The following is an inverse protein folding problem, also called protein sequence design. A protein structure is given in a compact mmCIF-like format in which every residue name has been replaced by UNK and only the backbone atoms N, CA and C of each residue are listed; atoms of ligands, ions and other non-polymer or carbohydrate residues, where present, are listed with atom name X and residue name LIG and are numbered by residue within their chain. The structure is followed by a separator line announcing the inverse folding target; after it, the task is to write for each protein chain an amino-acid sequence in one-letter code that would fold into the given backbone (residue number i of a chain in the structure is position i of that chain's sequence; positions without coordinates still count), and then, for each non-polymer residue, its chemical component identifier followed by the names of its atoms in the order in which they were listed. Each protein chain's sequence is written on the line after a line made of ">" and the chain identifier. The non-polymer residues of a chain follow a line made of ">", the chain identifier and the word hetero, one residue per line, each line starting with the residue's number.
data_IF_363446448957
#
_entry.id   IF_363446448957
#
_cell.length_a   1.000
_cell.length_b   1.000
_cell.length_c   1.000
_cell.angle_alpha   90.00
_cell.angle_beta   90.00
_cell.angle_gamma   90.00
#
_symmetry.space_group_name_H-M   'P 1'
#
loop_
_entity.id
_entity.type
_entity.pdbx_description
1 polymer ?
#
# COMPACT_ATOMS: atom_id res chain seq x y z
N UNK A 1 24.70 10.51 -12.92
CA UNK A 1 23.82 11.22 -13.81
C UNK A 1 23.58 11.22 -15.38
N UNK A 2 22.49 10.65 -15.90
CA UNK A 2 22.27 11.23 -17.08
C UNK A 2 21.89 12.60 -17.25
N UNK A 3 22.47 12.71 -18.50
CA UNK A 3 22.41 14.31 -19.10
C UNK A 3 21.17 14.88 -19.61
N UNK A 4 19.76 14.10 -19.30
CA UNK A 4 18.59 14.82 -18.82
C UNK A 4 17.87 14.47 -17.57
N UNK A 5 18.53 14.52 -16.12
CA UNK A 5 18.57 14.07 -14.54
C UNK A 5 18.47 15.48 -14.27
N UNK A 6 16.82 15.76 -13.98
CA UNK A 6 16.88 17.16 -13.24
C UNK A 6 16.79 17.36 -11.77
N UNK A 7 16.84 16.16 -11.34
CA UNK A 7 16.87 16.00 -9.93
C UNK A 7 17.53 14.92 -9.46
N UNK A 8 17.76 14.72 -7.97
CA UNK A 8 18.54 14.16 -7.49
C UNK A 8 17.28 12.88 -6.34
N UNK A 9 17.20 11.57 -7.02
CA UNK A 9 15.71 10.85 -6.60
C UNK A 9 16.60 10.05 -5.14
N UNK A 10 16.02 9.67 -4.11
CA UNK A 10 16.09 9.02 -3.33
C UNK A 10 14.70 8.65 -2.86
N UNK A 11 14.97 7.58 -1.79
CA UNK A 11 13.97 6.49 -1.43
C UNK A 11 14.45 6.59 0.25
N UNK A 12 13.38 6.82 1.44
CA UNK A 12 13.46 6.67 2.74
C UNK A 12 13.01 5.20 2.79
N UNK A 13 13.96 4.43 3.32
CA UNK A 13 13.41 3.24 3.64
C UNK A 13 13.87 2.90 4.90
N UNK A 14 13.29 1.38 5.78
CA UNK A 14 13.81 0.85 7.10
C UNK A 14 15.12 0.12 6.83
N UNK A 15 15.82 -0.52 5.50
CA UNK A 15 16.37 -1.42 4.89
C UNK A 15 16.52 -1.27 3.53
N UNK A 16 18.07 -1.80 3.44
CA UNK A 16 18.44 -1.69 1.99
C UNK A 16 17.89 -3.25 1.09
N UNK A 17 16.96 -4.01 2.12
CA UNK A 17 16.45 -4.84 1.46
C UNK A 17 15.44 -4.41 0.69
N UNK A 18 14.35 -3.80 1.31
CA UNK A 18 13.07 -3.10 1.88
C UNK A 18 13.48 -1.83 0.20
N UNK A 19 14.43 -1.17 0.54
CA UNK A 19 14.83 -0.67 -0.92
C UNK A 19 14.66 -1.06 -2.31
N UNK A 20 15.41 -2.09 -2.09
CA UNK A 20 15.52 -2.89 -3.48
C UNK A 20 14.40 -3.58 -3.89
N UNK A 21 13.04 -3.98 -3.40
CA UNK A 21 12.01 -4.47 -3.78
C UNK A 21 11.46 -3.59 -3.66
N UNK A 22 11.25 -2.03 -3.27
CA UNK A 22 10.10 -1.01 -3.62
C UNK A 22 9.53 -1.48 -4.91
N UNK A 23 8.14 -0.99 -5.21
CA UNK A 23 7.77 -0.91 -6.66
C UNK A 23 7.75 0.35 -7.16
N UNK A 24 8.11 1.85 -6.21
CA UNK A 24 8.56 2.77 -7.04
C UNK A 24 9.55 2.56 -7.76
N UNK A 25 10.37 2.03 -7.49
CA UNK A 25 11.67 1.81 -8.41
C UNK A 25 11.76 1.15 -9.72
N UNK A 26 10.68 0.62 -10.18
CA UNK A 26 10.78 -0.10 -11.54
C UNK A 26 10.88 0.97 -12.78
N UNK A 27 10.40 1.92 -12.81
CA UNK A 27 10.09 3.11 -13.78
C UNK A 27 11.74 3.62 -13.90
N UNK A 28 12.21 3.58 -12.24
CA UNK A 28 13.63 4.43 -12.62
C UNK A 28 14.80 3.81 -13.01
N UNK A 29 14.75 2.36 -12.62
CA UNK A 29 15.68 1.17 -12.86
C UNK A 29 15.40 1.20 -14.54
N UNK A 30 14.44 1.23 -15.02
CA UNK A 30 14.01 0.76 -16.69
C UNK A 30 15.11 1.71 -17.22
N UNK A 31 14.63 3.30 -16.67
CA UNK A 31 15.24 4.41 -17.37
C UNK A 31 16.60 4.27 -16.80
N UNK A 32 17.70 3.57 -15.98
CA UNK A 32 18.84 3.68 -15.50
C UNK A 32 18.88 4.83 -15.01
N UNK A 33 17.96 5.22 -14.27
CA UNK A 33 18.02 6.29 -13.41
C UNK A 33 18.48 5.89 -11.83
N UNK A 34 19.87 6.45 -11.19
CA UNK A 34 20.23 6.10 -9.80
C UNK A 34 19.53 6.91 -8.99
N UNK A 35 19.10 6.04 -7.77
CA UNK A 35 18.27 6.35 -6.90
C UNK A 35 18.85 6.42 -5.52
N UNK A 36 19.05 7.57 -4.64
CA UNK A 36 19.59 6.99 -3.16
C UNK A 36 18.76 6.36 -2.04
N UNK A 37 19.49 5.57 -1.46
CA UNK A 37 18.61 4.82 -0.54
C UNK A 37 18.79 5.57 1.23
N UNK A 38 17.84 6.02 1.56
CA UNK A 38 18.28 6.28 3.02
C UNK A 38 17.42 5.41 3.49
N UNK A 39 18.50 5.55 4.51
CA UNK A 39 17.73 3.68 5.52
C UNK A 39 18.00 4.39 7.01
N UNK A 40 18.64 5.59 7.57
CA UNK A 40 18.65 5.50 8.52
C UNK A 40 17.53 7.06 9.17
N UNK A 41 17.03 7.30 9.79
CA UNK A 41 15.87 8.02 10.51
C UNK A 41 16.66 9.80 10.22
N UNK A 42 17.91 9.62 10.52
CA UNK A 42 18.53 10.91 10.59
C UNK A 42 18.57 11.21 8.72
N UNK A 43 18.99 10.95 7.96
CA UNK A 43 19.20 11.03 6.63
C UNK A 43 18.10 11.78 6.03
N UNK A 44 16.86 11.39 6.52
CA UNK A 44 15.60 12.47 5.68
C UNK A 44 15.29 13.54 6.01
N UNK A 45 16.14 13.81 7.47
CA UNK A 45 16.06 14.83 7.81
C UNK A 45 17.29 15.75 7.90
N UNK A 46 18.11 15.21 7.35
CA UNK A 46 19.43 15.97 6.75
C UNK A 46 19.45 16.21 5.07
N UNK A 47 18.51 15.62 4.35
CA UNK A 47 18.13 15.70 2.78
C UNK A 47 17.15 16.91 2.91
N UNK A 48 15.88 16.54 3.94
CA UNK A 48 14.61 17.93 3.94
C UNK A 48 15.72 19.16 3.71
N UNK A 49 16.67 19.25 5.23
CA UNK A 49 17.34 20.57 5.28
C UNK A 49 18.20 21.24 4.43
N UNK A 50 18.75 19.89 3.57
CA UNK A 50 20.02 20.20 2.32
C UNK A 50 19.31 21.13 1.08
N UNK A 51 18.26 20.97 1.27
CA UNK A 51 17.25 21.16 -0.10
C UNK A 51 17.86 20.60 -1.57
N UNK A 52 19.06 21.21 -1.68
CA UNK A 52 19.43 21.25 -3.26
C UNK A 52 21.35 21.18 -2.85
N UNK A 53 21.69 20.68 -3.42
CA UNK A 53 22.87 20.18 -4.39
C UNK A 53 23.32 20.15 -5.24
N UNK A 54 24.47 20.91 -5.74
CA UNK A 54 24.95 21.42 -6.81
C UNK A 54 23.78 22.28 -8.36
N UNK A 55 22.63 22.58 -7.45
CA UNK A 55 21.72 23.26 -8.12
C UNK A 55 20.41 21.85 -8.60
N UNK A 56 20.32 21.12 -7.93
CA UNK A 56 19.92 20.19 -8.28
C UNK A 56 19.14 19.52 -6.56
N UNK A 57 17.42 19.69 -6.94
CA UNK A 57 16.48 19.44 -5.90
C UNK A 57 16.23 18.12 -5.57
N UNK A 58 16.48 17.40 -4.24
CA UNK A 58 16.00 16.18 -3.56
C UNK A 58 14.58 15.76 -4.15
N UNK A 59 14.06 14.69 -4.74
CA UNK A 59 12.92 13.98 -4.71
C UNK A 59 12.71 13.19 -4.38
N UNK A 60 11.89 13.06 -3.68
CA UNK A 60 11.52 11.26 -2.98
C UNK A 60 10.38 11.00 -4.13
N UNK A 61 10.55 9.62 -4.55
CA UNK A 61 9.93 8.20 -4.97
C UNK A 61 8.71 8.03 -4.66
N UNK A 62 8.72 7.76 -3.49
CA UNK A 62 7.49 7.50 -2.93
C UNK A 62 6.57 8.55 -3.15
N UNK A 63 6.47 9.70 -3.54
CA UNK A 63 5.69 10.79 -4.13
C UNK A 63 5.07 11.00 -5.31
N UNK A 64 4.02 11.01 -4.84
CA UNK A 64 3.23 11.80 -6.23
C UNK A 64 3.59 12.77 -7.42
N UNK A 65 4.91 13.34 -7.25
CA UNK A 65 5.08 14.67 -7.91
C UNK A 65 6.35 14.34 -8.52
N UNK A 66 6.73 13.40 -9.37
CA UNK A 66 7.98 12.09 -9.14
C UNK A 66 7.79 12.35 -10.91
N UNK A 67 8.47 13.58 -11.62
CA UNK A 67 8.64 13.73 -13.35
C UNK A 67 9.77 13.27 -13.75
N UNK A 68 9.76 12.07 -14.69
CA UNK A 68 10.71 11.56 -14.97
C UNK A 68 11.15 11.78 -16.51
N UNK A 69 10.72 12.94 -17.23
CA UNK A 69 10.98 13.48 -18.14
C UNK A 69 10.35 13.30 -19.36
N UNK A 70 10.03 14.22 -20.41
CA UNK A 70 8.98 13.63 -21.56
C UNK A 70 9.40 12.82 -22.40
N UNK A 71 9.75 12.16 -22.78
CA UNK A 71 9.84 10.86 -23.62
C UNK A 71 8.89 10.26 -24.01
N UNK A 72 8.15 9.93 -23.13
CA UNK A 72 7.17 8.87 -23.33
C UNK A 72 5.36 9.26 -23.08
N UNK A 73 5.57 10.71 -23.06
CA UNK A 73 3.93 11.81 -23.09
C UNK A 73 3.05 10.80 -23.64
N UNK A 74 2.97 10.57 -25.25
CA UNK A 74 2.46 10.10 -25.85
C UNK A 74 1.58 8.21 -25.53
N UNK A 75 2.83 7.72 -25.34
CA UNK A 75 2.23 6.35 -24.49
C UNK A 75 1.31 6.44 -23.43
N UNK A 76 2.01 8.14 -22.55
CA UNK A 76 1.22 7.84 -20.85
C UNK A 76 -0.16 8.35 -21.26
N UNK A 77 -0.39 9.43 -22.44
CA UNK A 77 -1.66 9.68 -22.68
C UNK A 77 -2.71 8.48 -23.49
N UNK A 78 -2.32 7.95 -24.08
CA UNK A 78 -2.83 6.78 -24.80
C UNK A 78 -3.46 5.36 -23.29
N UNK A 79 -2.72 5.17 -22.49
CA UNK A 79 -2.94 4.80 -21.29
C UNK A 79 -3.56 4.93 -20.41
N UNK A 80 -3.55 6.31 -20.30
CA UNK A 80 -4.86 7.30 -19.54
C UNK A 80 -5.75 7.31 -20.31
N UNK A 81 -6.18 7.48 -21.36
CA UNK A 81 -7.49 7.07 -22.19
C UNK A 81 -7.97 5.89 -21.96
N UNK A 82 -7.12 4.76 -22.19
CA UNK A 82 -7.62 3.31 -22.75
C UNK A 82 -8.19 2.99 -21.04
N UNK A 83 -7.54 3.67 -19.81
CA UNK A 83 -7.78 2.74 -18.35
C UNK A 83 -8.55 3.65 -17.78
N UNK A 84 -8.34 4.77 -17.93
CA UNK A 84 -9.42 6.02 -17.30
C UNK A 84 -10.48 4.81 -16.44
N UNK A 85 -11.63 4.55 -17.94
CA UNK A 85 -12.88 3.77 -17.14
C UNK A 85 -12.50 2.58 -15.91
N UNK A 86 -11.54 1.98 -15.83
CA UNK A 86 -10.90 1.53 -14.72
C UNK A 86 -10.49 2.11 -13.59
N UNK A 87 -9.99 2.87 -13.82
CA UNK A 87 -9.37 3.77 -12.73
C UNK A 87 -10.93 4.20 -12.14
N UNK A 88 -11.87 4.90 -12.74
CA UNK A 88 -13.21 5.57 -12.09
C UNK A 88 -13.73 4.46 -11.45
N UNK A 89 -13.70 3.00 -12.08
CA UNK A 89 -14.28 2.11 -11.43
C UNK A 89 -13.24 1.25 -10.23
N UNK A 90 -12.61 1.33 -10.22
CA UNK A 90 -11.26 0.99 -8.89
C UNK A 90 -11.87 2.42 -7.97
N UNK A 91 -12.05 3.42 -7.64
CA UNK A 91 -12.66 4.90 -7.18
C UNK A 91 -13.53 4.68 -6.66
N UNK A 92 -14.19 4.32 -8.01
CA UNK A 92 -15.97 3.77 -6.85
C UNK A 92 -16.00 2.78 -6.21
N UNK A 93 -15.14 1.66 -6.35
CA UNK A 93 -15.26 0.21 -5.29
C UNK A 93 -14.44 0.54 -4.17
N UNK A 94 -13.27 1.54 -4.25
CA UNK A 94 -12.58 1.74 -2.60
C UNK A 94 -12.95 2.59 -2.08
N UNK A 95 -13.94 3.17 -2.83
CA UNK A 95 -14.63 4.29 -2.19
C UNK A 95 -13.59 5.37 -1.39
N UNK A 96 -13.52 5.73 0.06
CA UNK A 96 -12.84 6.31 0.68
C UNK A 96 -11.29 5.75 0.90
N UNK A 97 -10.81 4.27 0.98
CA UNK A 97 -10.27 4.31 0.86
C UNK A 97 -8.44 5.00 0.28
N UNK A 98 -9.13 5.43 -1.13
CA UNK A 98 -8.59 6.17 -1.88
C UNK A 98 -8.91 7.26 -2.35
N UNK A 99 -8.44 8.66 -2.27
CA UNK A 99 -8.60 9.93 -2.92
C UNK A 99 -8.59 9.66 -4.79
N UNK A 100 -7.85 9.41 -4.99
CA UNK A 100 -7.71 9.24 -6.77
C UNK A 100 -7.10 7.71 -7.28
N UNK A 101 -7.69 7.26 -8.26
CA UNK A 101 -6.80 5.90 -8.97
C UNK A 101 -6.56 6.68 -10.31
N UNK A 102 -5.14 6.41 -10.48
CA UNK A 102 -4.78 6.30 -12.00
C UNK A 102 -3.71 5.90 -12.31
N UNK A 103 -3.88 5.68 -14.33
CA UNK A 103 -2.54 4.69 -14.67
C UNK A 103 -1.01 5.89 -15.10
N UNK A 104 -0.39 5.34 -14.61
CA UNK A 104 0.93 6.61 -14.50
C UNK A 104 0.64 7.89 -13.96
N UNK A 105 1.62 8.08 -12.78
CA UNK A 105 1.80 9.59 -12.10
C UNK A 105 1.57 10.80 -13.14
N UNK A 106 0.20 11.81 -12.68
CA UNK A 106 -0.08 12.89 -13.25
C UNK A 106 -0.13 13.44 -12.12
N UNK A 107 1.38 14.22 -12.34
CA UNK A 107 1.68 15.73 -11.80
C UNK A 107 0.62 16.81 -11.80
N UNK A 108 -0.40 16.78 -12.81
CA UNK A 108 -1.59 17.99 -12.91
C UNK A 108 -2.33 18.44 -11.75
N UNK A 109 -3.07 18.03 -10.64
CA UNK A 109 -3.79 17.49 -9.77
C UNK A 109 -3.67 17.73 -8.00
N UNK A 110 -2.50 19.29 -8.48
CA UNK A 110 -1.94 19.96 -7.69
C UNK A 110 -2.84 20.27 -6.20
N UNK A 111 -1.95 19.91 -4.75
CA UNK A 111 -1.70 20.50 -3.51
C UNK A 111 -3.26 20.12 -2.88
N UNK A 112 -4.29 19.93 -3.63
CA UNK A 112 -5.71 19.77 -2.56
C UNK A 112 -5.59 18.06 -1.85
N UNK A 113 -5.15 16.86 -2.72
CA UNK A 113 -4.53 15.46 -2.59
C UNK A 113 -3.47 15.16 -1.70
N UNK A 114 -2.79 16.12 -0.73
CA UNK A 114 -1.49 16.35 0.10
C UNK A 114 -2.08 15.75 1.13
N UNK A 115 -1.14 14.43 1.69
CA UNK A 115 -1.96 13.59 2.65
C UNK A 115 -3.10 12.52 2.18
N UNK A 116 -3.35 12.50 0.87
CA UNK A 116 -4.33 11.10 0.80
C UNK A 116 -3.86 10.01 -0.35
N UNK A 117 -4.30 8.93 0.50
CA UNK A 117 -3.72 8.09 -0.56
C UNK A 117 -4.29 7.99 -1.93
N UNK A 118 -3.37 7.31 -2.75
CA UNK A 118 -3.47 7.53 -4.94
C UNK A 118 -3.48 6.21 -4.92
N UNK A 119 -3.98 5.51 -5.68
CA UNK A 119 -3.24 3.90 -5.80
C UNK A 119 -3.36 4.74 -7.73
N UNK A 120 -2.24 4.16 -8.13
CA UNK A 120 -1.37 4.07 -8.85
C UNK A 120 -1.30 2.54 -9.60
N UNK A 121 -1.73 2.38 -10.78
CA UNK A 121 -2.00 1.33 -11.38
C UNK A 121 -0.93 1.29 -12.36
N UNK A 122 -0.13 -0.21 -13.11
CA UNK A 122 0.44 -0.45 -14.00
C UNK A 122 -0.40 -1.01 -14.98
N UNK A 123 -0.75 -0.28 -16.53
CA UNK A 123 -1.11 -0.84 -17.48
C UNK A 123 -0.69 -1.90 -18.38
N UNK A 124 0.72 -2.35 -17.98
CA UNK A 124 1.33 -3.74 -18.64
C UNK A 124 1.20 -4.88 -18.24
N UNK A 125 0.27 -5.23 -16.85
CA UNK A 125 0.62 -5.82 -16.32
C UNK A 125 -0.77 -6.78 -16.06
N UNK A 126 -0.93 -7.91 -16.43
CA UNK A 126 -1.64 -9.09 -17.06
C UNK A 126 -3.35 -8.77 -16.15
N UNK A 127 -3.27 -8.49 -14.66
CA UNK A 127 -4.17 -8.34 -13.85
C UNK A 127 -4.85 -7.24 -13.87
N UNK A 128 -4.07 -5.95 -14.68
CA UNK A 128 -4.94 -4.72 -14.49
C UNK A 128 -5.54 -4.88 -16.13
N UNK A 129 -5.05 -5.73 -16.88
CA UNK A 129 -5.41 -5.51 -18.05
C UNK A 129 -6.32 -6.77 -18.43
N UNK A 130 -6.70 -7.73 -17.38
CA UNK A 130 -7.85 -8.23 -17.14
C UNK A 130 -9.12 -7.29 -16.34
N UNK A 131 -8.26 -6.93 -15.60
CA UNK A 131 -9.28 -6.10 -14.80
C UNK A 131 -9.86 -4.82 -15.74
N UNK A 132 -9.11 -4.26 -16.48
CA UNK A 132 -10.47 -3.69 -17.05
C UNK A 132 -10.85 -4.05 -18.46
N UNK A 133 -10.75 -5.44 -18.78
CA UNK A 133 -11.86 -5.85 -19.61
C UNK A 133 -12.82 -6.66 -18.46
N UNK A 134 -12.61 -6.95 -17.32
CA UNK A 134 -13.70 -7.25 -16.57
C UNK A 134 -14.96 -6.00 -16.27
N UNK A 135 -14.12 -4.35 -15.94
CA UNK A 135 -15.32 -3.87 -16.02
C UNK A 135 -15.62 -3.00 -17.11
N UNK A 136 -15.56 -3.10 -18.04
CA UNK A 136 -15.69 -3.28 -19.42
C UNK A 136 -17.37 -4.04 -19.73
N UNK A 137 -16.84 -5.49 -19.25
CA UNK A 137 -17.64 -6.62 -19.69
C UNK A 137 -18.96 -6.64 -18.54
N UNK A 138 -18.24 -6.71 -17.19
CA UNK A 138 -19.09 -7.30 -15.98
C UNK A 138 -18.81 -6.48 -14.97
N UNK A 139 -19.19 -4.87 -15.02
CA UNK A 139 -18.51 -4.33 -13.92
C UNK A 139 -19.64 -4.74 -12.45
N UNK A 140 -20.42 -5.17 -12.26
CA UNK A 140 -20.72 -5.90 -10.97
C UNK A 140 -20.59 -6.87 -10.78
N UNK A 141 -19.15 -7.94 -11.52
CA UNK A 141 -18.69 -9.30 -10.85
C UNK A 141 -18.27 -9.02 -9.82
N UNK A 142 -18.44 -9.88 -8.69
CA UNK A 142 -18.12 -9.80 -7.26
C UNK A 142 -16.81 -10.08 -7.26
N UNK A 143 -16.23 -11.52 -7.74
CA UNK A 143 -14.64 -11.98 -7.87
C UNK A 143 -14.14 -10.41 -8.36
N UNK A 144 -14.45 -9.85 -9.50
CA UNK A 144 -13.80 -8.91 -10.28
C UNK A 144 -13.33 -7.69 -8.92
N UNK A 145 -14.61 -7.24 -8.44
CA UNK A 145 -14.48 -6.56 -6.95
C UNK A 145 -13.81 -6.82 -5.95
N UNK A 146 -13.53 -8.45 -5.45
CA UNK A 146 -12.83 -9.08 -4.21
C UNK A 146 -11.24 -8.63 -5.27
N UNK A 147 -10.97 -8.77 -6.34
CA UNK A 147 -9.52 -8.98 -6.72
C UNK A 147 -9.53 -6.84 -6.47
N UNK A 148 -9.58 -6.34 -6.54
CA UNK A 148 -9.39 -4.97 -6.48
C UNK A 148 -9.13 -4.55 -5.19
N UNK A 149 -10.01 -4.87 -3.96
CA UNK A 149 -9.92 -5.08 -2.69
C UNK A 149 -8.72 -5.58 -2.04
N UNK A 150 -8.60 -6.86 -2.77
CA UNK A 150 -7.26 -7.45 -2.41
C UNK A 150 -6.15 -6.76 -2.92
N UNK A 151 -5.95 -6.41 -3.91
CA UNK A 151 -4.67 -5.88 -5.12
C UNK A 151 -4.47 -4.32 -3.94
N UNK A 152 -5.73 -3.89 -3.69
CA UNK A 152 -5.75 -2.35 -2.72
C UNK A 152 -4.82 -2.94 -1.75
N UNK A 153 -4.98 -3.66 -0.40
CA UNK A 153 -4.80 -4.07 0.41
C UNK A 153 -3.00 -4.95 0.83
N UNK A 154 -2.79 -5.56 -0.47
CA UNK A 154 -1.59 -5.74 -0.78
C UNK A 154 -0.78 -4.73 -1.17
N UNK A 155 -1.40 -3.74 -2.15
CA UNK A 155 -0.52 -2.30 -2.45
C UNK A 155 0.18 -1.68 -1.28
N UNK A 156 -0.72 -1.43 -0.23
CA UNK A 156 -0.57 -0.60 1.09
C UNK A 156 0.23 -1.61 1.40
N UNK A 157 0.53 -2.72 1.91
CA UNK A 157 1.70 -3.48 2.34
C UNK A 157 3.02 -3.38 1.77
N UNK A 158 2.61 -3.21 0.63
CA UNK A 158 4.32 -3.52 -0.93
C UNK A 158 4.56 -2.00 -0.15
N UNK A 159 3.75 -0.92 -0.26
CA UNK A 159 4.32 0.18 0.01
C UNK A 159 4.48 0.77 1.10
N UNK A 160 4.73 -0.28 2.26
CA UNK A 160 5.15 0.33 3.46
C UNK A 160 3.90 0.75 4.46
N UNK A 161 2.76 0.92 4.24
CA UNK A 161 2.12 1.35 5.26
C UNK A 161 1.43 0.14 5.71
N UNK A 162 0.36 0.29 6.99
CA UNK A 162 -0.05 -0.31 7.57
C UNK A 162 -1.65 -0.51 7.48
N UNK A 163 -2.14 -1.85 6.46
CA UNK A 163 -3.57 -1.72 6.88
C UNK A 163 -4.21 -1.58 7.36
N UNK A 164 -5.43 -1.33 7.43
CA UNK A 164 -6.28 -0.44 8.36
C UNK A 164 -6.73 -1.75 9.03
N UNK A 165 -7.41 -2.95 8.62
CA UNK A 165 -7.61 -4.08 9.43
C UNK A 165 -6.99 -5.62 8.94
N UNK A 166 -6.15 -5.75 9.38
CA UNK A 166 -5.11 -7.13 9.03
C UNK A 166 -6.11 -8.38 9.13
N UNK A 167 -6.25 -7.99 10.08
CA UNK A 167 -7.32 -9.72 10.34
C UNK A 167 -8.36 -9.78 9.20
N UNK A 168 -8.99 -8.75 8.60
CA UNK A 168 -9.63 -8.88 7.13
C UNK A 168 -9.30 -9.11 5.76
N UNK A 169 -8.21 -8.70 5.86
CA UNK A 169 -6.87 -9.31 5.10
C UNK A 169 -6.23 -10.81 5.14
N UNK A 170 -6.37 -10.95 5.76
CA UNK A 170 -5.73 -12.54 6.49
C UNK A 170 -7.41 -13.65 6.08
N UNK A 171 -8.01 -12.91 6.04
CA UNK A 171 -9.66 -13.91 5.75
C UNK A 171 -9.83 -13.72 4.36
N UNK A 172 -9.22 -12.65 4.08
CA UNK A 172 -9.28 -12.41 2.23
C UNK A 172 -8.20 -13.52 1.59
N UNK A 173 -7.47 -13.74 2.25
CA UNK A 173 -6.17 -14.39 1.98
C UNK A 173 -6.71 -15.69 2.02
N UNK A 174 -6.88 -16.03 2.79
CA UNK A 174 -7.61 -17.43 3.30
C UNK A 174 -8.75 -18.25 2.35
N UNK A 175 -9.83 -17.55 2.30
CA UNK A 175 -10.31 -17.37 1.45
C UNK A 175 -10.30 -17.71 0.02
N UNK A 176 -9.14 -17.03 -0.82
CA UNK A 176 -8.43 -17.36 -1.85
C UNK A 176 -7.90 -18.56 -2.05
N UNK A 177 -6.56 -18.50 -0.67
CA UNK A 177 -6.16 -20.01 -0.70
C UNK A 177 -6.93 -21.07 -0.66
N UNK A 178 -8.20 -21.45 -0.36
CA UNK A 178 -9.46 -22.25 -0.25
C UNK A 178 -9.59 -22.58 -1.48
N UNK A 179 -10.11 -21.75 -2.05
CA UNK A 179 -10.76 -22.15 -3.21
C UNK A 179 -9.87 -22.28 -4.74
N UNK A 180 -8.25 -21.79 -4.34
CA UNK A 180 -6.80 -22.27 -4.95
C UNK A 180 -6.57 -23.56 -4.87
N UNK A 181 -6.63 -23.98 -3.16
CA UNK A 181 -6.29 -25.73 -2.97
C UNK A 181 -7.39 -25.96 -3.36
N UNK A 182 -8.45 -25.80 -3.41
CA UNK A 182 -10.16 -26.96 -3.02
C UNK A 182 -9.97 -28.35 -3.51
N UNK A 183 -9.64 -29.32 -2.33
CA UNK A 183 -9.11 -30.31 -2.62
C UNK A 183 -8.48 -31.28 -3.02
N UNK A 184 -7.06 -30.45 -3.83
CA UNK A 184 -6.19 -30.80 -4.67
C UNK A 184 -5.23 -31.99 -3.86
N UNK A 185 -5.18 -31.75 -2.48
CA UNK A 185 -4.61 -33.14 -1.47
C UNK A 185 -5.64 -33.96 -0.80
N UNK A 186 -6.62 -33.95 -1.26
CA UNK A 186 -7.67 -34.81 -0.09
C UNK A 186 -8.16 -33.87 1.06
N UNK A 187 -9.78 -33.67 1.21
CA UNK A 187 -10.30 -33.04 1.87
C UNK A 187 -10.31 -34.22 2.89
N UNK A 188 -10.14 -33.77 3.97
CA UNK A 188 -10.24 -34.34 5.68
C UNK A 188 -11.33 -34.38 5.72
N UNK A 189 -12.74 -35.35 5.29
CA UNK A 189 -13.73 -35.55 5.55
C UNK A 189 -13.96 -35.11 6.90
N UNK A 190 -14.48 -34.10 7.54
CA UNK A 190 -14.71 -34.24 8.81
C UNK A 190 -15.05 -32.65 10.05
N UNK A 191 -14.69 -31.25 8.60
CA UNK A 191 -14.92 -29.73 9.48
C UNK A 191 -15.76 -29.27 8.73
N UNK A 192 -17.15 -29.39 9.28
CA UNK A 192 -17.72 -28.85 8.31
C UNK A 192 -17.88 -27.03 8.52
N UNK A 193 -17.58 -26.25 7.83
CA UNK A 193 -17.21 -24.98 7.93
C UNK A 193 -17.84 -24.25 9.36
N UNK A 194 -17.64 -23.81 10.18
CA UNK A 194 -18.47 -22.90 10.96
C UNK A 194 -18.21 -21.35 10.59
N UNK A 195 -19.30 -21.06 9.73
CA UNK A 195 -19.79 -19.74 9.64
C UNK A 195 -19.05 -19.09 10.97
N UNK A 196 -18.39 -18.12 11.25
CA UNK A 196 -18.04 -17.09 11.95
C UNK A 196 -19.69 -16.31 12.16
N UNK A 197 -20.60 -16.92 13.09
CA UNK A 197 -21.59 -15.63 13.24
C UNK A 197 -21.03 -14.58 14.03
N UNK A 198 -22.13 -13.67 13.56
CA UNK A 198 -22.14 -11.92 14.36
C UNK A 198 -22.74 -12.64 16.02
N UNK A 199 -21.43 -11.94 17.00
CA UNK A 199 -21.80 -12.79 17.91
C UNK A 199 -21.83 -10.82 18.74
N UNK A 200 -23.53 -10.33 18.55
CA UNK A 200 -23.66 -9.61 19.50
C UNK A 200 -23.20 -9.23 21.00
N UNK A 201 -23.42 -8.07 20.91
CA UNK A 201 -22.73 -6.99 22.41
C UNK A 201 -23.44 -7.60 23.32
N UNK A 202 -22.94 -8.44 24.42
CA UNK A 202 -23.40 -8.28 25.93
C UNK A 202 -21.91 -8.26 26.88
N UNK A 203 -22.11 -7.17 27.60
CA UNK A 203 -21.33 -7.05 28.98
C UNK A 203 -20.82 -8.16 29.58
N UNK A 204 -19.83 -8.66 29.34
CA UNK A 204 -18.85 -9.01 30.44
C UNK A 204 -18.09 -8.18 31.16
N UNK A 205 -18.25 -7.56 32.17
CA UNK A 205 -17.25 -6.98 33.28
C UNK A 205 -16.05 -7.70 33.36
N UNK A 206 -15.59 -7.00 32.91
CA UNK A 206 -13.53 -7.32 33.07
C UNK A 206 -13.06 -6.84 34.96
N UNK A 207 -13.48 -8.13 35.44
CA UNK A 207 -12.40 -8.42 37.14
C UNK A 207 -11.19 -8.07 36.93
N UNK A 208 -11.33 -6.86 37.24
CA UNK A 208 -9.68 -6.03 37.57
C UNK A 208 -8.95 -6.77 39.20
N UNK A 209 -8.17 -7.88 39.16
CA UNK A 209 -8.08 -8.09 40.15
C UNK A 209 -6.84 -7.01 40.70
N UNK A 210 -7.33 -6.70 41.78
CA UNK A 210 -6.43 -5.34 42.33
C UNK A 210 -5.09 -6.05 42.85
N UNK A 211 -3.89 -5.35 43.22
CA UNK A 211 -3.08 -6.03 43.56
C UNK A 211 -2.59 -5.29 45.04
N UNK A 212 -2.62 -6.37 45.68
CA UNK A 212 -2.74 -6.80 47.42
C UNK A 212 -1.76 -5.72 47.66
N UNK A 213 -2.13 -4.93 48.51
CA UNK A 213 -1.20 -3.79 49.25
C UNK A 213 -0.27 -4.80 50.45
N UNK A 214 0.63 -4.31 50.24
CA UNK A 214 2.07 -4.70 51.01
C UNK A 214 2.08 -3.84 52.68
N UNK A 215 1.66 -4.70 53.67
CA UNK A 215 1.53 -4.34 54.94
C UNK A 215 2.33 -3.85 55.57
N UNK A 216 2.95 -2.80 55.61
CA UNK A 216 4.93 -2.04 55.95
C UNK A 216 3.89 -1.61 58.05
N UNK A 217 4.06 -2.89 58.65
CA UNK A 217 3.91 -2.19 60.04
C UNK A 217 4.97 -3.81 61.04
N UNK A 218 6.28 -3.15 61.43
CA UNK A 218 7.01 -3.07 62.72
C UNK A 218 8.49 -2.93 61.89
N UNK A 219 8.79 -1.72 62.26
CA UNK A 219 10.43 -1.50 62.60
C UNK A 219 10.77 -1.63 63.82
N UNK A 220 11.32 -2.29 64.22
CA UNK A 220 11.88 -3.38 65.37
C UNK A 220 12.95 -2.30 66.43
N UNK A 221 13.46 -1.31 65.80
CA UNK A 221 14.27 -0.34 66.58
C UNK A 221 13.64 1.33 66.84
N UNK A 222 12.60 1.40 67.46
CA UNK A 222 12.08 2.18 68.32
C UNK A 222 11.90 1.94 69.72
N UNK A 223 13.07 2.13 70.44
CA UNK A 223 13.13 1.50 72.27
C UNK A 223 13.03 -0.03 72.68
#
# INVERSE_FOLDING_TARGET
>A
MGENQKAIYYLVTDSLKSAKSAPFLEKLIQKDIEVLYLVEPIDEVAIQNLQTYKEKKFVDISKEDLELGDEDEVKEREAKQEFNLLCDWMKQQLGDKVAKAQALGDTSSLEFMRGRRILEINPDHPIIKDLNAACKNAPESSEATRVVDLLYDTAIISSGFTPDSPAELGNKIYEMMAMAVGGRWGRVEGEESSSVGEGDEKDGEAEVVEPSEVRAESDPWQD
#
